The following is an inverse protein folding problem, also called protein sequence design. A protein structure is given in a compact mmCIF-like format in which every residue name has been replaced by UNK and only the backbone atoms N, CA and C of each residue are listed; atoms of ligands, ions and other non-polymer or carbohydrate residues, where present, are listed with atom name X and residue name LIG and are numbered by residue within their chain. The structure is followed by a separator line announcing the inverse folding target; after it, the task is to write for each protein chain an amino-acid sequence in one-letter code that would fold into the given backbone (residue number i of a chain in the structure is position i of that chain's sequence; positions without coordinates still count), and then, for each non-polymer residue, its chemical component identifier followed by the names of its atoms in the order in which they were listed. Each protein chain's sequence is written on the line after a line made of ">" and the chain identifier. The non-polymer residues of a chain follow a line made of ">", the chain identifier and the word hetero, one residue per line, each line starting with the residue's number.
data_IF_355163673493
#
_entry.id   IF_355163673493
#
_cell.length_a   1.000
_cell.length_b   1.000
_cell.length_c   1.000
_cell.angle_alpha   90.00
_cell.angle_beta   90.00
_cell.angle_gamma   90.00
#
_symmetry.space_group_name_H-M   'P 1'
#
loop_
_entity.id
_entity.type
_entity.pdbx_description
1 polymer ?
#
# COMPACT_ATOMS: atom_id res chain seq x y z
N UNK A 1 -50.22 -5.58 -28.33
CA UNK A 1 -48.69 -5.46 -27.88
C UNK A 1 -47.87 -6.29 -28.36
N UNK A 2 -46.88 -5.92 -29.27
CA UNK A 2 -45.62 -6.78 -29.65
C UNK A 2 -44.79 -7.49 -28.68
N UNK A 3 -44.66 -8.38 -28.76
CA UNK A 3 -43.13 -9.01 -27.76
C UNK A 3 -42.14 -7.95 -28.24
N UNK A 4 -41.98 -7.66 -29.00
CA UNK A 4 -40.54 -6.50 -29.11
C UNK A 4 -40.87 -5.04 -28.60
N UNK A 5 -42.06 -4.85 -28.08
CA UNK A 5 -42.53 -3.46 -27.10
C UNK A 5 -42.43 -3.98 -26.02
N UNK A 6 -42.48 -5.12 -25.34
CA UNK A 6 -42.47 -5.37 -24.02
C UNK A 6 -40.70 -5.31 -23.61
N UNK A 7 -40.41 -6.12 -24.46
CA UNK A 7 -38.72 -6.65 -24.37
C UNK A 7 -37.49 -4.77 -24.32
N UNK A 8 -38.00 -3.68 -25.24
CA UNK A 8 -37.89 -2.67 -24.94
C UNK A 8 -38.00 -1.64 -23.63
N UNK A 9 -39.48 -1.91 -23.55
CA UNK A 9 -39.76 -1.48 -22.30
C UNK A 9 -39.06 -2.20 -20.50
N UNK A 10 -38.87 -3.32 -20.84
CA UNK A 10 -38.13 -4.07 -19.58
C UNK A 10 -36.58 -3.68 -20.05
N UNK A 11 -35.74 -3.47 -20.92
CA UNK A 11 -34.49 -2.81 -20.82
C UNK A 11 -34.36 -1.28 -20.71
N UNK A 12 -35.50 -0.33 -20.97
CA UNK A 12 -35.28 0.92 -20.26
C UNK A 12 -35.38 0.84 -19.04
N UNK A 13 -36.35 0.21 -18.04
CA UNK A 13 -36.70 -0.34 -17.01
C UNK A 13 -35.28 -0.77 -16.24
N UNK A 14 -34.55 -1.38 -16.65
CA UNK A 14 -33.09 -1.75 -15.43
C UNK A 14 -32.23 -0.90 -15.58
N UNK A 15 -32.54 0.59 -16.92
CA UNK A 15 -31.52 1.51 -16.90
C UNK A 15 -31.85 2.67 -15.64
N UNK A 16 -33.55 2.19 -15.15
CA UNK A 16 -33.70 3.48 -14.10
C UNK A 16 -33.48 2.91 -12.62
N UNK A 17 -32.50 1.88 -12.45
CA UNK A 17 -32.91 1.16 -11.33
C UNK A 17 -31.44 0.75 -10.99
N UNK A 18 -30.21 0.99 -11.99
CA UNK A 18 -28.97 0.75 -11.38
C UNK A 18 -28.96 1.70 -9.92
N UNK A 19 -28.56 0.80 -8.97
CA UNK A 19 -28.00 2.23 -8.25
C UNK A 19 -26.67 2.87 -8.53
N UNK A 20 -26.85 4.17 -8.22
CA UNK A 20 -25.88 5.54 -8.76
C UNK A 20 -25.05 4.39 -8.19
N UNK A 21 -23.65 4.18 -9.20
CA UNK A 21 -22.58 3.75 -8.95
C UNK A 21 -21.87 4.98 -8.70
N UNK A 22 -21.68 5.73 -7.46
CA UNK A 22 -20.83 6.71 -7.16
C UNK A 22 -19.60 6.23 -7.25
N UNK A 23 -19.08 6.45 -8.70
CA UNK A 23 -17.60 5.84 -8.76
C UNK A 23 -17.31 7.12 -7.87
N UNK A 24 -16.06 6.52 -6.81
CA UNK A 24 -15.66 7.81 -5.83
C UNK A 24 -14.35 8.34 -7.12
N UNK A 25 -14.90 9.11 -8.31
CA UNK A 25 -13.81 9.84 -8.99
C UNK A 25 -13.29 10.69 -7.71
N UNK A 26 -11.94 10.97 -7.48
CA UNK A 26 -11.41 12.29 -6.88
C UNK A 26 -11.12 13.03 -7.75
N UNK A 27 -12.56 14.06 -6.68
CA UNK A 27 -13.16 15.03 -7.52
C UNK A 27 -11.84 15.78 -8.25
N UNK A 28 -12.25 16.62 -9.46
CA UNK A 28 -11.09 17.45 -10.16
C UNK A 28 -10.80 18.60 -9.10
N UNK A 29 -9.45 18.71 -8.61
CA UNK A 29 -8.96 19.79 -7.84
C UNK A 29 -9.72 19.12 -6.34
N UNK A 30 -10.16 18.38 -5.95
CA UNK A 30 -10.70 18.33 -4.16
C UNK A 30 -9.90 16.96 -3.31
N UNK A 31 -9.36 17.27 -2.77
CA UNK A 31 -8.63 16.62 -1.73
C UNK A 31 -9.34 15.90 -0.77
N UNK A 32 -8.88 14.12 -0.81
CA UNK A 32 -9.52 14.15 0.19
C UNK A 32 -8.81 13.50 1.79
N UNK A 33 -9.13 13.28 3.04
CA UNK A 33 -8.61 12.72 3.71
C UNK A 33 -8.60 11.07 4.19
N UNK A 34 -8.35 10.49 3.50
CA UNK A 34 -8.54 8.87 3.86
C UNK A 34 -7.18 8.20 4.23
N UNK A 35 -6.07 8.74 4.86
CA UNK A 35 -5.22 8.07 5.02
C UNK A 35 -5.19 7.28 6.67
N UNK A 36 -4.66 6.50 6.93
CA UNK A 36 -4.46 5.78 8.08
C UNK A 36 -4.37 6.24 9.53
N UNK A 37 -5.40 5.90 10.23
CA UNK A 37 -5.17 6.49 11.71
C UNK A 37 -4.20 6.78 12.53
N UNK A 38 -4.34 7.93 12.40
CA UNK A 38 -3.04 8.10 13.81
C UNK A 38 -1.68 8.40 13.57
N UNK A 39 -1.58 8.94 12.67
CA UNK A 39 0.33 9.57 12.57
C UNK A 39 0.52 10.14 11.32
N UNK A 40 1.53 11.02 11.20
CA UNK A 40 1.75 11.77 9.68
C UNK A 40 2.32 10.07 9.33
N UNK A 41 1.45 10.89 7.65
CA UNK A 41 2.90 9.63 6.57
C UNK A 41 3.93 10.38 6.14
N UNK A 42 5.08 8.88 6.36
CA UNK A 42 6.05 9.33 6.10
C UNK A 42 6.18 9.02 4.50
N UNK A 43 5.91 7.93 4.09
CA UNK A 43 5.80 7.53 2.67
C UNK A 43 4.68 6.59 2.20
N UNK A 44 4.70 6.73 1.06
CA UNK A 44 2.84 6.29 0.45
C UNK A 44 3.89 5.10 -0.66
N UNK A 45 3.63 4.16 -1.27
CA UNK A 45 3.81 3.53 -2.02
C UNK A 45 2.20 2.65 -2.79
N UNK A 46 2.00 2.80 -3.73
CA UNK A 46 1.07 2.03 -4.47
C UNK A 46 1.62 0.41 -4.96
N UNK A 47 0.60 -0.38 -4.70
CA UNK A 47 1.13 -1.84 -5.60
C UNK A 47 1.24 -1.98 -7.12
N UNK A 48 2.36 -2.06 -7.81
CA UNK A 48 2.00 -1.70 -9.37
C UNK A 48 1.41 -3.00 -10.34
N UNK A 49 0.98 -3.62 -9.59
CA UNK A 49 0.37 -4.93 -10.28
C UNK A 49 -1.22 -4.93 -9.53
N UNK A 50 -1.11 -4.99 -8.49
CA UNK A 50 -2.50 -4.83 -7.36
C UNK A 50 -2.96 -3.62 -6.93
N UNK A 51 -3.61 -2.63 -8.52
CA UNK A 51 -3.31 -0.85 -7.85
C UNK A 51 -3.86 -0.55 -6.79
N UNK A 52 -5.10 -1.43 -6.18
CA UNK A 52 -5.72 -1.40 -4.83
C UNK A 52 -5.56 -1.11 -4.19
N UNK A 53 -4.10 -2.05 -4.13
CA UNK A 53 -3.56 -2.16 -2.84
C UNK A 53 -2.56 -1.33 -2.59
N UNK A 54 -2.52 -0.47 -1.13
CA UNK A 54 -1.75 0.68 -1.23
C UNK A 54 -0.58 0.12 0.35
N UNK A 55 0.17 0.75 0.23
CA UNK A 55 0.88 0.89 1.55
C UNK A 55 1.60 2.49 2.30
N UNK A 56 1.28 2.78 3.26
CA UNK A 56 1.34 3.75 3.85
C UNK A 56 2.16 3.85 5.35
N UNK A 57 3.75 3.89 5.04
CA UNK A 57 4.80 3.88 6.80
C UNK A 57 4.15 5.33 6.99
N UNK A 58 4.55 5.19 8.62
CA UNK A 58 4.44 6.18 9.37
C UNK A 58 5.06 5.76 10.66
N UNK A 59 5.02 7.23 11.29
CA UNK A 59 6.05 7.41 12.50
C UNK A 59 5.64 6.52 13.27
N UNK A 60 4.47 5.44 13.28
CA UNK A 60 4.43 4.75 14.37
C UNK A 60 4.04 3.27 13.75
N UNK A 61 4.04 3.26 12.31
CA UNK A 61 4.09 1.80 11.56
C UNK A 61 3.54 1.94 10.86
N UNK A 62 3.45 0.60 9.76
CA UNK A 62 2.82 0.09 8.54
C UNK A 62 1.38 -0.30 8.63
N UNK A 63 0.97 0.81 7.57
CA UNK A 63 -0.56 0.23 7.01
C UNK A 63 -0.60 -0.01 5.61
N UNK A 64 -1.54 -1.00 5.50
CA UNK A 64 -1.81 -1.58 4.50
C UNK A 64 -3.40 -1.27 4.19
N UNK A 65 -4.24 -0.33 2.96
CA UNK A 65 -5.25 -0.62 2.28
C UNK A 65 -4.86 -2.01 1.18
N UNK A 66 -6.55 -2.28 0.81
CA UNK A 66 -6.80 -3.31 -0.49
C UNK A 66 -7.42 -2.80 -1.08
N UNK A 67 -8.37 -1.49 -0.58
CA UNK A 67 -9.79 -0.94 -1.42
C UNK A 67 -9.17 0.73 -2.32
N UNK A 68 -8.07 0.88 -2.21
CA UNK A 68 -7.98 2.37 -2.96
C UNK A 68 -7.55 3.29 -1.83
N UNK A 69 -7.38 3.00 -0.52
CA UNK A 69 -7.08 3.67 0.58
C UNK A 69 -8.53 4.10 1.21
N UNK A 70 -9.35 3.54 1.12
CA UNK A 70 -11.07 3.62 1.88
C UNK A 70 -10.70 3.16 3.07
N UNK A 71 -10.31 2.01 3.17
CA UNK A 71 -10.24 1.08 4.75
C UNK A 71 -8.01 0.88 4.61
N UNK A 72 -7.99 0.97 6.08
CA UNK A 72 -6.48 0.93 6.57
C UNK A 72 -6.53 -0.07 7.54
N UNK A 73 -5.92 -1.26 7.29
CA UNK A 73 -5.25 -2.22 8.94
C UNK A 73 -3.67 -2.03 9.00
N UNK A 74 -3.11 -1.76 9.91
CA UNK A 74 -1.68 -1.84 10.85
C UNK A 74 -1.29 -3.20 10.34
N UNK A 75 0.06 -3.33 10.05
CA UNK A 75 0.94 -4.39 9.84
C UNK A 75 1.65 -4.46 10.73
N UNK A 76 1.29 -6.00 11.82
CA UNK A 76 2.68 -6.22 11.98
C UNK A 76 3.86 -6.87 11.80
N UNK A 77 4.87 -5.65 12.05
CA UNK A 77 6.22 -6.10 11.20
C UNK A 77 6.96 -6.92 12.04
N UNK A 78 7.01 -7.15 13.38
CA UNK A 78 7.60 -8.01 14.11
C UNK A 78 8.51 -7.57 14.55
N UNK A 79 8.21 -6.66 15.48
CA UNK A 79 9.35 -5.24 15.77
C UNK A 79 9.85 -5.91 17.15
N UNK A 80 10.87 -5.30 17.49
CA UNK A 80 11.97 -5.86 18.43
C UNK A 80 11.66 -5.81 19.76
N UNK A 81 11.26 -6.81 20.57
CA UNK A 81 10.70 -6.65 22.25
C UNK A 81 11.08 -5.38 22.85
N UNK A 82 9.75 -4.46 23.29
CA UNK A 82 10.21 -3.46 24.26
C UNK A 82 9.63 -1.93 23.08
N UNK A 83 9.93 -2.49 21.63
CA UNK A 83 9.50 -1.06 20.84
C UNK A 83 8.10 -0.75 20.67
N UNK A 84 7.53 0.88 21.08
CA UNK A 84 6.43 1.16 21.41
C UNK A 84 6.10 1.29 20.23
N UNK A 85 6.59 2.05 19.00
CA UNK A 85 6.28 2.45 17.56
C UNK A 85 7.76 2.28 16.74
N UNK A 86 7.45 1.46 15.28
CA UNK A 86 8.79 1.92 14.22
C UNK A 86 8.47 2.39 13.54
N UNK A 87 9.22 3.66 13.22
CA UNK A 87 9.11 4.77 12.19
C UNK A 87 9.70 3.88 10.94
N UNK A 88 8.62 4.36 10.11
CA UNK A 88 8.99 3.85 8.45
C UNK A 88 9.58 4.81 7.69
N UNK A 89 10.82 4.66 7.28
CA UNK A 89 11.04 5.51 6.31
C UNK A 89 11.07 5.32 4.65
N UNK A 90 11.08 4.41 4.47
CA UNK A 90 10.71 4.09 2.76
C UNK A 90 10.24 2.64 2.62
N UNK A 91 9.46 2.95 1.51
CA UNK A 91 8.69 1.53 1.20
C UNK A 91 8.67 0.88 -0.17
N UNK A 92 9.37 0.15 -0.76
CA UNK A 92 9.52 -0.70 -2.00
C UNK A 92 8.57 -1.75 -2.00
N UNK A 93 8.45 -1.85 -3.23
CA UNK A 93 7.67 -3.32 -4.13
C UNK A 93 8.13 -3.87 -4.91
N UNK A 94 8.18 -5.35 -5.04
CA UNK A 94 8.28 -5.58 -6.30
C UNK A 94 7.26 -7.50 -6.54
N UNK A 95 7.23 -7.25 -7.38
CA UNK A 95 6.26 -8.36 -8.19
C UNK A 95 7.19 -9.58 -8.45
N UNK A 96 7.29 -10.66 -7.56
CA UNK A 96 7.95 -12.12 -7.95
C UNK A 96 6.58 -12.65 -8.37
N UNK A 97 6.53 -13.19 -9.67
CA UNK A 97 5.85 -14.68 -10.17
C UNK A 97 3.74 -13.64 -9.68
N UNK A 98 3.42 -14.15 -8.38
CA UNK A 98 2.02 -13.73 -8.36
C UNK A 98 2.05 -13.37 -6.94
N UNK A 99 3.26 -12.65 -6.50
CA UNK A 99 3.27 -12.42 -4.92
C UNK A 99 3.86 -11.17 -4.76
N UNK A 100 3.66 -10.04 -3.99
CA UNK A 100 3.75 -8.77 -3.85
C UNK A 100 5.55 -8.98 -2.88
N UNK A 101 6.35 -8.58 -3.26
CA UNK A 101 7.60 -8.71 -1.86
C UNK A 101 7.34 -7.85 -1.43
N UNK A 102 7.68 -7.31 -0.39
CA UNK A 102 8.09 -5.37 0.45
C UNK A 102 9.16 -5.97 1.30
N UNK A 103 9.67 -4.34 0.81
CA UNK A 103 11.10 -3.74 1.58
C UNK A 103 10.72 -2.59 2.23
N UNK A 104 10.84 -2.55 3.97
CA UNK A 104 10.78 -1.15 4.15
C UNK A 104 11.97 -1.19 5.18
N UNK A 105 12.17 0.29 4.58
CA UNK A 105 13.22 0.56 6.01
C UNK A 105 12.77 1.21 7.02
N UNK A 106 13.47 1.40 8.19
CA UNK A 106 13.14 2.12 9.50
C UNK A 106 14.24 3.00 10.07
N UNK A 107 13.67 3.41 10.72
CA UNK A 107 14.64 4.82 11.73
C UNK A 107 15.53 4.05 12.31
N UNK A 108 15.92 2.73 13.06
CA UNK A 108 16.88 2.01 13.91
C UNK A 108 16.96 0.59 13.98
N UNK A 109 16.08 0.33 13.16
CA UNK A 109 15.89 -1.33 12.74
C UNK A 109 16.58 -1.96 11.72
N UNK A 110 16.81 -1.06 10.71
CA UNK A 110 17.32 -1.18 9.49
C UNK A 110 16.04 -1.82 8.54
N UNK A 111 16.54 -2.90 7.47
CA UNK A 111 15.24 -2.92 6.88
C UNK A 111 15.16 -4.53 6.86
N UNK A 112 13.17 -4.49 6.56
CA UNK A 112 12.42 -5.53 6.92
C UNK A 112 11.62 -5.88 5.66
N UNK A 113 12.15 -7.33 5.40
CA UNK A 113 11.57 -7.83 3.90
C UNK A 113 10.30 -8.91 4.20
N UNK A 114 8.97 -8.62 3.47
CA UNK A 114 8.20 -9.60 3.54
C UNK A 114 8.05 -10.28 2.15
N UNK A 115 7.64 -11.68 1.84
CA UNK A 115 7.80 -12.33 0.69
C UNK A 115 6.14 -12.65 0.50
N UNK A 116 5.45 -12.67 1.33
CA UNK A 116 3.79 -12.59 1.35
C UNK A 116 3.23 -11.68 1.69
N UNK A 117 3.33 -10.32 0.89
CA UNK A 117 1.98 -9.43 1.21
C UNK A 117 2.25 -8.71 2.67
N UNK A 118 2.81 -9.05 3.16
CA UNK A 118 2.45 -8.22 4.42
C UNK A 118 2.54 -9.02 5.63
N UNK A 119 2.21 -10.90 5.64
CA UNK A 119 1.59 -11.08 6.56
C UNK A 119 2.56 -11.55 7.40
N UNK A 120 4.13 -11.84 7.37
CA UNK A 120 4.96 -12.52 8.04
C UNK A 120 6.25 -11.85 7.37
N UNK A 121 7.35 -11.33 8.37
CA UNK A 121 8.61 -10.17 7.94
C UNK A 121 9.54 -10.69 8.44
N UNK A 122 10.94 -10.47 8.01
CA UNK A 122 12.40 -10.98 8.49
C UNK A 122 13.12 -9.68 7.77
N UNK A 123 14.02 -9.49 9.34
CA UNK A 123 15.27 -8.45 8.94
C UNK A 123 16.11 -8.90 8.43
N UNK A 124 16.06 -8.18 7.03
CA UNK A 124 16.82 -8.54 5.92
C UNK A 124 18.47 -7.76 6.40
N UNK A 125 18.39 -6.70 6.78
CA UNK A 125 19.45 -5.92 6.74
C UNK A 125 19.53 -5.28 8.55
N UNK A 126 20.39 -6.16 9.44
CA UNK A 126 20.53 -5.60 10.60
C UNK A 126 21.61 -5.15 10.29
N UNK A 127 21.78 -3.38 10.76
CA UNK A 127 23.15 -2.64 10.45
C UNK A 127 22.76 -1.33 11.72
N UNK A 128 22.16 -1.56 12.33
CA UNK A 128 21.27 -0.23 13.27
C UNK A 128 21.90 0.77 12.33
N UNK A 129 20.68 1.84 13.20
CA UNK A 129 20.54 3.00 12.15
C UNK A 129 19.49 3.32 11.13
N UNK A 130 19.26 4.57 10.08
CA UNK A 130 18.03 4.63 9.27
C UNK A 130 18.73 4.38 7.86
N UNK A 131 17.46 3.45 7.28
CA UNK A 131 18.03 3.68 5.94
C UNK A 131 16.75 4.62 5.17
N UNK A 132 17.34 5.82 4.75
CA UNK A 132 16.39 6.85 4.04
C UNK A 132 15.81 6.27 2.45
N UNK A 133 16.56 5.67 2.10
CA UNK A 133 16.15 5.12 0.49
C UNK A 133 15.77 3.92 0.45
N UNK A 134 15.35 3.21 -0.38
CA UNK A 134 15.08 2.00 -0.66
C UNK A 134 14.66 1.80 -2.31
N UNK A 135 15.22 1.36 -3.54
CA UNK A 135 14.84 1.06 -4.51
C UNK A 135 14.54 0.13 -5.09
N UNK A 136 14.09 -0.76 -5.85
CA UNK A 136 13.99 -1.89 -6.46
C UNK A 136 14.29 -2.21 -7.99
N UNK A 137 15.23 -2.64 -8.19
CA UNK A 137 15.53 -2.88 -9.81
C UNK A 137 14.50 -3.20 -10.99
N UNK A 138 13.97 -2.27 -11.45
CA UNK A 138 12.60 -2.74 -12.48
C UNK A 138 12.78 -4.17 -13.07
N UNK A 139 14.05 -4.30 -13.80
CA UNK A 139 14.43 -5.28 -14.78
C UNK A 139 14.75 -6.49 -13.85
N UNK A 140 15.55 -6.43 -12.54
CA UNK A 140 15.86 -7.61 -11.80
C UNK A 140 15.15 -7.37 -10.44
N UNK A 141 13.70 -7.77 -10.26
CA UNK A 141 12.88 -7.22 -8.83
C UNK A 141 13.40 -8.11 -7.84
N UNK A 142 14.94 -9.18 -7.73
CA UNK A 142 15.22 -9.63 -6.50
C UNK A 142 16.77 -8.93 -6.22
N UNK A 143 16.88 -7.45 -7.24
CA UNK A 143 17.75 -6.72 -6.58
C UNK A 143 17.30 -5.36 -5.86
N UNK A 144 17.81 -4.76 -5.00
CA UNK A 144 17.12 -3.51 -4.06
C UNK A 144 18.89 -3.29 -3.64
N UNK A 145 18.65 -1.73 -3.46
CA UNK A 145 19.49 -0.48 -3.28
C UNK A 145 19.06 -0.08 -1.62
N UNK A 146 19.54 -0.09 -1.30
CA UNK A 146 19.35 0.74 0.11
C UNK A 146 20.35 1.88 0.67
N UNK A 147 19.78 3.26 0.60
CA UNK A 147 20.86 4.66 0.52
C UNK A 147 20.94 4.79 2.16
N UNK A 148 21.67 5.17 2.92
CA UNK A 148 21.79 5.87 4.03
C UNK A 148 22.79 7.35 4.03
N UNK A 149 21.96 8.22 4.60
CA UNK A 149 23.36 9.43 5.11
C UNK A 149 23.98 9.05 5.53
N UNK A 150 25.48 9.90 5.25
CA UNK A 150 26.34 9.72 6.29
C UNK A 150 25.88 10.61 7.32
N UNK A 151 26.03 9.64 8.64
CA UNK A 151 25.59 10.70 10.08
C UNK A 151 27.63 11.45 9.78
N UNK A 152 27.02 13.23 10.09
CA UNK A 152 28.27 14.02 9.86
C UNK A 152 28.79 14.13 11.06
#
# INVERSE_FOLDING_TARGET
>A
ISISILVVALTILTFLFLPDVNLIQAGINEWTTQGPPGADITVLTIDPIITNTIYAGTFNGLYKSIDGGNSWNIIDIGAPVGSTSISILDIATAHVMSSTVIYISTSGYGVYKSIDEGLTWVNSLDIGGGINALAVDPLIPTTVYAGNAPMG
#
